data_IF_195728747702
#
_entry.id   IF_195728747702
#
_cell.length_a   1.000
_cell.length_b   1.000
_cell.length_c   1.000
_cell.angle_alpha   90.00
_cell.angle_beta   90.00
_cell.angle_gamma   90.00
#
_symmetry.space_group_name_H-M   'P 1'
#
loop_
_entity.id
_entity.type
_entity.pdbx_description
1 polymer ?
#
# COMPACT_ATOMS: atom_id res chain seq x y z
N UNK A 1 -7.07 -7.90 -12.46
CA UNK A 1 -7.05 -6.50 -12.59
C UNK A 1 -6.46 -5.54 -11.34
N UNK A 2 -5.76 -4.51 -11.07
CA UNK A 2 -5.56 -3.68 -10.47
C UNK A 2 -6.63 -2.55 -10.41
N UNK A 3 -7.10 -2.54 -9.11
CA UNK A 3 -8.57 -1.66 -8.97
C UNK A 3 -7.47 -0.69 -7.99
N UNK A 4 -8.33 0.59 -7.69
CA UNK A 4 -7.55 1.19 -6.52
C UNK A 4 -9.31 1.34 -5.48
N UNK A 5 -9.21 1.27 -4.53
CA UNK A 5 -10.20 1.56 -3.03
C UNK A 5 -10.62 3.47 -3.46
N UNK A 6 -9.33 4.09 -3.45
CA UNK A 6 -9.26 5.55 -3.34
C UNK A 6 -8.56 6.35 -4.63
N UNK A 7 -9.67 6.39 -6.08
CA UNK A 7 -8.80 6.71 -7.01
C UNK A 7 -8.02 8.18 -6.96
N UNK A 8 -9.36 8.94 -6.43
CA UNK A 8 -8.77 10.57 -6.21
C UNK A 8 -7.24 10.61 -5.45
N UNK A 9 -6.90 10.11 -4.52
CA UNK A 9 -5.79 9.97 -4.09
C UNK A 9 -4.36 9.84 -4.49
N UNK A 10 -4.56 8.96 -6.02
CA UNK A 10 -3.45 9.38 -7.07
C UNK A 10 -2.74 11.05 -7.92
N UNK A 11 -3.89 11.79 -7.12
CA UNK A 11 -3.91 13.21 -8.03
C UNK A 11 -2.51 13.98 -6.28
N UNK A 12 -2.26 12.64 -5.29
CA UNK A 12 -1.73 13.43 -4.95
C UNK A 12 0.14 12.99 -5.22
N UNK A 13 -0.34 12.40 -6.30
CA UNK A 13 1.11 12.20 -7.34
C UNK A 13 1.87 13.63 -7.57
N UNK A 14 0.87 14.38 -8.23
CA UNK A 14 1.57 15.64 -8.39
C UNK A 14 2.24 16.16 -7.51
N UNK A 15 2.74 15.72 -6.05
CA UNK A 15 2.98 16.10 -5.42
C UNK A 15 4.71 16.08 -5.30
N UNK A 16 5.01 14.70 -5.88
CA UNK A 16 6.00 14.27 -6.40
C UNK A 16 7.57 15.19 -7.27
N UNK A 17 6.53 16.08 -8.04
CA UNK A 17 6.61 17.13 -8.28
C UNK A 17 7.75 18.37 -7.74
N UNK A 18 7.50 18.56 -6.39
CA UNK A 18 7.26 19.77 -5.67
C UNK A 18 9.38 19.44 -5.80
N UNK A 19 10.23 18.14 -4.98
CA UNK A 19 11.38 18.49 -5.08
C UNK A 19 11.82 18.25 -6.27
N UNK A 20 11.27 17.80 -7.08
CA UNK A 20 12.25 18.09 -8.57
C UNK A 20 11.71 19.10 -9.21
N UNK A 21 10.95 20.00 -9.09
CA UNK A 21 10.98 21.35 -9.35
C UNK A 21 12.09 22.21 -8.54
N UNK A 22 12.00 21.97 -7.53
CA UNK A 22 13.11 22.63 -6.42
C UNK A 22 14.35 22.03 -7.03
N UNK A 23 14.66 21.01 -6.91
CA UNK A 23 15.96 20.77 -7.60
C UNK A 23 16.42 21.49 -9.09
N UNK A 24 16.00 21.47 -9.50
CA UNK A 24 15.69 22.24 -10.61
C UNK A 24 16.00 23.63 -10.78
N UNK A 25 15.58 24.39 -9.52
CA UNK A 25 15.04 25.80 -9.41
C UNK A 25 16.49 26.12 -8.48
N UNK A 26 17.04 25.20 -7.67
CA UNK A 26 18.32 24.97 -6.62
C UNK A 26 19.96 24.77 -7.80
N UNK A 27 19.39 24.38 -8.45
CA UNK A 27 20.53 24.24 -10.08
C UNK A 27 20.79 25.24 -10.56
N UNK A 28 20.29 26.61 -10.59
CA UNK A 28 21.01 28.09 -10.51
C UNK A 28 22.37 28.42 -9.63
N UNK A 29 23.16 28.79 -11.21
CA UNK A 29 24.59 28.91 -10.41
C UNK A 29 24.30 29.73 -9.30
N UNK A 30 25.26 29.65 -7.94
CA UNK A 30 25.52 30.90 -7.00
C UNK A 30 26.44 31.70 -7.97
N UNK A 31 26.48 33.01 -7.83
CA UNK A 31 27.51 33.94 -8.34
C UNK A 31 28.70 33.82 -7.61
N UNK A 32 29.94 33.33 -8.72
CA UNK A 32 30.98 33.15 -8.46
C UNK A 32 31.75 33.81 -7.81
N UNK A 33 32.06 34.56 -6.84
CA UNK A 33 32.65 34.86 -5.71
C UNK A 33 33.96 34.53 -5.63
N UNK A 34 35.09 35.42 -7.00
CA UNK A 34 36.20 34.74 -6.77
C UNK A 34 37.15 35.38 -5.62
N UNK A 35 37.43 34.88 -4.68
CA UNK A 35 38.41 34.71 -3.37
C UNK A 35 39.81 34.20 -3.87
N UNK A 36 40.57 34.65 -3.48
CA UNK A 36 41.88 34.78 -3.97
C UNK A 36 42.91 33.90 -2.87
N UNK A 37 42.08 33.90 -1.61
CA UNK A 37 42.96 32.62 -0.41
C UNK A 37 42.62 31.71 -0.73
N UNK A 38 41.68 31.34 -1.94
CA UNK A 38 41.28 29.41 -1.45
C UNK A 38 41.69 29.18 -2.81
N UNK A 39 42.44 29.06 -3.67
CA UNK A 39 42.80 28.90 -4.78
C UNK A 39 43.79 27.40 -4.69
N UNK A 40 44.71 27.28 -3.59
CA UNK A 40 44.95 26.00 -3.32
C UNK A 40 44.02 24.94 -3.09
N UNK A 41 42.88 25.14 -2.06
CA UNK A 41 42.41 24.20 -2.00
C UNK A 41 41.15 23.86 -2.61
N UNK A 42 40.95 24.33 -3.92
CA UNK A 42 40.57 23.98 -5.33
C UNK A 42 40.63 22.81 -6.04
N UNK A 43 41.59 21.93 -5.93
CA UNK A 43 42.45 21.17 -6.42
C UNK A 43 42.21 19.69 -5.86
N UNK A 44 41.84 19.92 -4.41
CA UNK A 44 41.40 18.27 -3.68
C UNK A 44 39.63 18.29 -3.87
N UNK A 45 38.68 19.58 -4.11
CA UNK A 45 37.80 19.86 -4.38
C UNK A 45 36.98 19.26 -5.28
N UNK A 46 37.39 18.91 -6.22
CA UNK A 46 37.21 17.81 -7.70
C UNK A 46 36.60 16.64 -7.72
N UNK A 47 36.91 16.14 -6.79
CA UNK A 47 37.02 14.55 -6.22
C UNK A 47 35.40 14.23 -5.66
N UNK A 48 35.75 15.52 -4.97
CA UNK A 48 34.01 15.35 -4.12
C UNK A 48 33.17 15.72 -4.72
N UNK A 49 33.23 16.58 -5.53
CA UNK A 49 31.85 17.28 -6.19
C UNK A 49 31.38 16.09 -7.16
N UNK A 50 31.69 14.92 -7.31
CA UNK A 50 31.33 13.64 -8.13
C UNK A 50 30.67 12.95 -7.42
N UNK A 51 31.17 12.68 -5.36
CA UNK A 51 30.43 11.99 -5.17
C UNK A 51 29.10 13.00 -4.55
N UNK A 52 29.35 14.44 -3.91
CA UNK A 52 27.91 14.62 -3.69
C UNK A 52 27.20 15.22 -4.54
N UNK A 53 27.56 15.18 -6.20
CA UNK A 53 26.56 14.98 -6.89
C UNK A 53 25.90 13.59 -7.12
N UNK A 54 26.44 12.40 -6.99
CA UNK A 54 25.86 11.11 -6.69
C UNK A 54 24.89 11.31 -5.30
N UNK A 55 24.78 11.54 -4.08
CA UNK A 55 24.41 11.79 -3.25
C UNK A 55 23.45 12.68 -3.53
N UNK A 56 23.23 13.77 -3.67
CA UNK A 56 22.07 14.53 -4.17
C UNK A 56 21.10 13.95 -4.91
N UNK A 57 21.52 13.06 -5.95
CA UNK A 57 21.12 12.33 -7.14
C UNK A 57 20.00 11.40 -6.20
N UNK A 58 20.30 10.52 -5.97
CA UNK A 58 20.11 9.03 -4.41
C UNK A 58 19.17 9.68 -3.37
N UNK A 59 19.67 10.84 -3.14
CA UNK A 59 18.70 11.91 -1.69
C UNK A 59 17.36 12.38 -2.73
N UNK A 60 17.55 12.56 -3.87
CA UNK A 60 16.68 12.93 -4.62
C UNK A 60 15.41 12.02 -5.01
N UNK A 61 16.19 10.99 -5.36
CA UNK A 61 14.88 9.81 -5.91
C UNK A 61 14.06 9.51 -4.70
N UNK A 62 15.14 8.95 -3.33
CA UNK A 62 14.81 8.50 -2.20
C UNK A 62 13.42 9.42 -1.69
N UNK A 63 13.46 11.22 -2.01
CA UNK A 63 12.50 11.71 -1.75
C UNK A 63 11.41 11.49 -2.37
N UNK A 64 11.63 11.63 -3.87
CA UNK A 64 10.62 11.38 -4.75
C UNK A 64 9.81 9.82 -4.43
N UNK A 65 10.50 9.36 -4.47
CA UNK A 65 10.06 7.50 -3.64
C UNK A 65 9.78 7.28 -2.80
N UNK A 66 9.79 7.87 -1.87
CA UNK A 66 8.85 7.98 -0.53
C UNK A 66 7.36 8.83 -0.49
N UNK A 67 7.09 10.12 -1.44
CA UNK A 67 6.00 10.68 -1.60
C UNK A 67 5.30 9.44 -2.37
N UNK A 68 5.61 9.11 -3.33
CA UNK A 68 5.24 8.46 -4.22
C UNK A 68 4.24 6.89 -3.56
N UNK A 69 5.18 6.16 -2.72
CA UNK A 69 4.84 5.18 -1.96
C UNK A 69 3.75 5.39 -1.07
N UNK A 70 3.85 6.57 -0.56
CA UNK A 70 2.78 7.13 0.66
C UNK A 70 1.45 7.56 -0.21
N UNK A 71 1.48 8.25 -1.50
CA UNK A 71 0.51 8.55 -2.20
C UNK A 71 -0.44 6.85 -2.72
N UNK A 72 0.85 5.80 -3.14
CA UNK A 72 0.52 4.55 -3.20
C UNK A 72 -0.65 4.07 -2.67
N UNK A 73 0.00 4.20 -1.56
CA UNK A 73 -0.55 3.43 0.36
C UNK A 73 -1.88 4.27 0.89
N UNK A 74 -2.01 5.59 0.15
CA UNK A 74 -3.62 6.00 0.92
C UNK A 74 -4.15 5.80 -0.59
N UNK A 75 -3.93 5.28 -1.97
CA UNK A 75 -4.82 5.23 -3.10
C UNK A 75 -5.12 3.80 -2.62
N UNK A 76 -4.62 2.69 -2.03
CA UNK A 76 -4.53 1.46 -1.46
C UNK A 76 -5.24 0.59 -2.24
N UNK A 77 -3.86 0.20 -3.76
CA UNK A 77 -4.54 -0.54 -4.63
C UNK A 77 -4.74 -2.02 -4.78
N UNK A 78 -5.85 -2.47 -4.70
CA UNK A 78 -6.31 -3.69 -5.21
C UNK A 78 -5.57 -4.43 -5.43
N UNK A 79 -4.92 -5.21 -6.01
CA UNK A 79 -4.45 -6.26 -6.87
C UNK A 79 -4.42 -7.82 -6.29
N UNK A 80 -5.78 -8.55 -7.33
CA UNK A 80 -5.37 -9.45 -6.87
C UNK A 80 -4.29 -10.58 -7.51
N UNK A 81 -3.78 -10.14 -5.83
CA UNK A 81 -2.61 -11.41 -6.00
C UNK A 81 -2.86 -12.80 -6.05
N UNK A 82 -2.86 -13.40 -7.36
CA UNK A 82 -3.23 -15.26 -7.24
C UNK A 82 -1.74 -15.45 -7.09
N UNK A 83 -2.64 -16.17 -5.45
CA UNK A 83 -1.45 -17.15 -4.41
C UNK A 83 -1.17 -16.45 -3.42
N UNK A 84 -1.16 -14.99 -3.60
CA UNK A 84 -1.64 -14.82 -1.33
C UNK A 84 -2.47 -15.07 -0.81
N UNK A 85 -2.91 -16.24 -0.65
CA UNK A 85 -4.46 -16.36 0.16
C UNK A 85 -4.77 -15.19 1.43
N UNK A 86 -5.01 -14.41 0.86
CA UNK A 86 -5.67 -13.67 1.76
C UNK A 86 -6.57 -14.19 2.82
N UNK A 87 -6.42 -14.55 4.09
CA UNK A 87 -7.20 -15.89 5.13
C UNK A 87 -6.46 -17.05 4.54
N UNK A 88 -5.87 -17.52 5.85
CA UNK A 88 -5.70 -18.80 5.90
C UNK A 88 -7.05 -19.37 6.06
N UNK A 89 -7.28 -20.87 5.46
CA UNK A 89 -8.46 -21.29 5.37
C UNK A 89 -9.12 -21.51 6.87
N UNK A 90 -10.12 -20.51 6.55
CA UNK A 90 -10.95 -20.50 8.15
C UNK A 90 -11.59 -22.02 8.41
N UNK A 91 -11.66 -23.03 9.59
CA UNK A 91 -12.00 -23.70 10.11
C UNK A 91 -13.44 -23.35 10.71
N UNK A 92 -14.46 -23.60 10.46
CA UNK A 92 -15.98 -23.51 10.02
C UNK A 92 -15.86 -24.66 10.74
N UNK A 93 -16.31 -24.71 12.06
CA UNK A 93 -17.39 -25.81 13.50
C UNK A 93 -18.38 -24.87 13.53
N UNK A 94 -19.53 -25.89 13.04
CA UNK A 94 -20.93 -25.35 13.61
C UNK A 94 -21.35 -26.40 14.45
N UNK A 95 -21.97 -25.94 15.31
CA UNK A 95 -22.44 -26.54 16.50
C UNK A 95 -23.93 -26.57 16.56
N UNK A 96 -24.82 -27.46 16.26
CA UNK A 96 -26.34 -27.25 16.48
C UNK A 96 -26.86 -28.41 17.79
N UNK A 97 -27.56 -27.27 18.59
CA UNK A 97 -28.60 -27.99 19.40
C UNK A 97 -29.67 -28.76 19.10
N UNK A 98 -29.38 -30.53 19.44
CA UNK A 98 -30.63 -31.05 19.22
C UNK A 98 -31.25 -31.51 20.69
N UNK A 99 -31.41 -30.52 21.25
CA UNK A 99 -32.21 -30.66 22.84
C UNK A 99 -33.92 -31.02 22.40
N UNK A 100 -34.91 -31.03 22.99
CA UNK A 100 -35.87 -31.23 22.82
C UNK A 100 -36.98 -30.29 22.48
N UNK A 101 -36.27 -29.38 22.42
CA UNK A 101 -37.06 -27.54 22.46
C UNK A 101 -36.86 -27.52 20.84
N UNK A 102 -35.75 -28.14 20.19
CA UNK A 102 -35.22 -27.50 18.56
C UNK A 102 -36.23 -29.00 18.22
N UNK A 103 -36.93 -30.14 18.52
CA UNK A 103 -37.87 -30.85 17.92
C UNK A 103 -39.23 -30.21 17.70
N UNK A 104 -39.35 -28.92 18.14
CA UNK A 104 -40.76 -28.04 18.16
C UNK A 104 -41.40 -27.80 16.53
N UNK A 105 -42.63 -27.95 16.42
CA UNK A 105 -43.05 -28.15 14.95
C UNK A 105 -43.79 -26.56 14.88
N UNK A 106 -43.08 -25.94 14.50
CA UNK A 106 -43.50 -24.34 13.70
C UNK A 106 -44.00 -24.19 12.63
N UNK A 107 -45.35 -23.70 11.99
CA UNK A 107 -45.60 -23.78 10.66
C UNK A 107 -45.82 -25.07 9.57
N UNK A 108 -45.73 -26.34 10.54
CA UNK A 108 -45.95 -27.80 9.93
C UNK A 108 -44.13 -28.56 9.40
N UNK A 109 -43.24 -28.05 10.31
CA UNK A 109 -41.92 -28.53 10.13
C UNK A 109 -40.91 -28.08 11.31
N UNK A 110 -40.56 -29.53 12.27
CA UNK A 110 -39.60 -29.25 12.90
C UNK A 110 -38.45 -27.75 13.19
N UNK A 111 -38.53 -27.23 14.00
CA UNK A 111 -37.30 -25.73 14.04
C UNK A 111 -36.11 -26.25 13.54
N UNK A 112 -36.03 -27.91 14.00
CA UNK A 112 -34.08 -28.06 13.50
C UNK A 112 -34.32 -28.25 12.08
N UNK A 113 -35.54 -28.33 11.75
CA UNK A 113 -34.93 -28.47 9.74
C UNK A 113 -34.73 -26.89 9.01
N UNK A 114 -35.26 -25.83 9.64
CA UNK A 114 -35.19 -24.24 9.82
C UNK A 114 -33.67 -24.32 10.00
N UNK A 115 -32.80 -24.77 11.03
CA UNK A 115 -31.76 -24.93 11.21
C UNK A 115 -30.69 -25.49 10.26
N UNK A 116 -31.18 -26.97 9.63
CA UNK A 116 -30.13 -27.40 8.84
C UNK A 116 -30.11 -26.48 8.00
N UNK A 117 -31.28 -26.11 7.14
CA UNK A 117 -31.27 -25.20 6.05
C UNK A 117 -30.74 -23.91 5.66
N UNK A 118 -30.43 -23.26 7.22
CA UNK A 118 -29.91 -22.48 7.48
C UNK A 118 -28.04 -22.69 7.79
N UNK A 119 -27.77 -23.47 8.50
CA UNK A 119 -26.56 -24.06 7.70
C UNK A 119 -25.90 -23.97 6.58
N UNK A 120 -26.76 -25.25 5.82
CA UNK A 120 -26.40 -25.81 4.68
C UNK A 120 -26.01 -24.24 3.64
N UNK A 121 -26.82 -23.00 3.83
CA UNK A 121 -26.78 -22.61 3.14
C UNK A 121 -25.57 -21.66 3.36
N UNK A 122 -24.98 -21.17 4.79
CA UNK A 122 -23.72 -20.58 5.45
C UNK A 122 -22.39 -21.46 5.11
N UNK A 123 -22.65 -22.82 4.99
CA UNK A 123 -21.34 -23.65 4.35
C UNK A 123 -21.67 -23.45 2.85
N UNK A 124 -22.41 -24.00 1.91
CA UNK A 124 -22.27 -23.52 0.67
C UNK A 124 -21.76 -21.74 0.34
N UNK A 125 -22.04 -21.37 1.18
CA UNK A 125 -21.16 -19.61 1.32
C UNK A 125 -19.59 -19.76 1.72
N UNK A 126 -19.52 -20.74 2.25
CA UNK A 126 -17.88 -20.08 2.70
C UNK A 126 -16.88 -21.02 2.19
N UNK A 127 -17.45 -21.86 0.53
CA UNK A 127 -16.29 -22.27 -0.31
C UNK A 127 -15.91 -23.62 0.30
N UNK A 128 -15.53 -24.92 -0.68
CA UNK A 128 -14.42 -25.08 -0.60
C UNK A 128 -12.97 -25.03 0.09
N UNK A 129 -12.38 -24.97 0.79
CA UNK A 129 -10.84 -25.23 1.11
C UNK A 129 -9.73 -25.51 -0.11
#
# INVERSE_FOLDING_TARGET
MIGFLQPWALLGLLATAIPILLHLLARREPPTVTFPAVRYLVAATRQHHRRLRLQNLLLLLLRTALIALLVLAAASPTAALRGVSGHAASALVVILDNSPSSAVVVGGAPRLSALRAAVRRIVARAGPA
#
